data_IF_978914875085
#
_entry.id   IF_978914875085
#
_cell.length_a   1.000
_cell.length_b   1.000
_cell.length_c   1.000
_cell.angle_alpha   90.00
_cell.angle_beta   90.00
_cell.angle_gamma   90.00
#
_symmetry.space_group_name_H-M   'P 1'
#
loop_
_entity.id
_entity.type
_entity.pdbx_description
1 polymer ?
#
# COMPACT_ATOMS: atom_id res chain seq x y z
N UNK A 1 -10.67 17.70 22.86
CA UNK A 1 -9.34 17.97 21.60
C UNK A 1 -8.48 17.30 22.25
N UNK A 2 -8.31 16.16 21.25
CA UNK A 2 -6.85 15.66 21.34
C UNK A 2 -5.79 16.21 21.35
N UNK A 3 -5.03 15.58 22.48
CA UNK A 3 -3.99 16.21 22.56
C UNK A 3 -2.84 15.74 21.74
N UNK A 4 -2.28 16.65 20.60
CA UNK A 4 -1.46 16.02 19.95
C UNK A 4 -0.39 15.67 20.54
N UNK A 5 0.07 14.46 20.35
CA UNK A 5 1.22 14.00 21.07
C UNK A 5 2.45 14.69 20.03
N UNK A 6 3.36 15.93 20.82
CA UNK A 6 4.29 16.60 20.53
C UNK A 6 5.85 15.48 20.87
N UNK A 7 5.50 14.29 20.09
CA UNK A 7 6.62 13.73 19.70
C UNK A 7 7.52 13.85 18.26
N UNK A 8 8.79 14.46 18.48
CA UNK A 8 9.36 15.03 17.10
C UNK A 8 10.01 13.55 16.53
N UNK A 9 9.35 13.35 15.67
CA UNK A 9 10.00 12.07 14.93
C UNK A 9 10.70 12.71 13.43
N UNK A 10 11.48 11.95 13.67
CA UNK A 10 12.50 12.35 12.35
C UNK A 10 12.17 11.37 10.97
N UNK A 11 12.35 12.25 10.00
CA UNK A 11 11.97 10.90 8.59
C UNK A 11 13.03 9.65 8.55
N UNK A 12 13.53 9.47 8.98
CA UNK A 12 14.59 8.41 9.38
C UNK A 12 13.75 7.45 10.29
N UNK A 13 13.56 7.84 11.41
CA UNK A 13 12.52 7.16 12.28
C UNK A 13 11.05 7.01 11.87
N UNK A 14 10.52 7.80 11.28
CA UNK A 14 9.08 7.49 10.52
C UNK A 14 9.64 6.30 9.21
N UNK A 15 10.74 6.22 8.51
CA UNK A 15 10.95 5.38 7.43
C UNK A 15 11.26 4.16 8.11
N UNK A 16 11.88 3.81 9.50
CA UNK A 16 12.15 2.96 10.09
C UNK A 16 11.03 1.79 10.27
N UNK A 17 10.09 2.76 11.13
CA UNK A 17 8.68 2.59 11.65
C UNK A 17 8.00 1.68 10.22
N UNK A 18 8.26 2.24 9.50
CA UNK A 18 7.19 1.96 7.93
C UNK A 18 7.79 0.38 7.49
N UNK A 19 9.40 0.62 7.52
CA UNK A 19 9.81 -1.04 7.46
C UNK A 19 9.59 -2.01 7.83
N UNK A 20 9.90 -1.77 9.76
CA UNK A 20 9.33 -2.47 10.65
C UNK A 20 7.96 -2.91 10.50
N UNK A 21 7.14 -2.24 10.27
CA UNK A 21 5.84 -2.70 9.55
C UNK A 21 5.52 -3.73 8.62
N UNK A 22 5.79 -3.42 7.54
CA UNK A 22 6.06 -4.56 6.42
C UNK A 22 6.79 -5.73 6.93
N UNK A 23 8.10 -5.84 7.33
CA UNK A 23 8.39 -6.77 8.19
C UNK A 23 7.66 -7.70 9.16
N UNK A 24 7.27 -6.95 9.77
CA UNK A 24 6.03 -7.56 10.31
C UNK A 24 5.17 -8.31 9.44
N UNK A 25 4.46 -7.78 8.56
CA UNK A 25 3.58 -8.44 7.79
C UNK A 25 4.20 -9.47 6.77
N UNK A 26 5.19 -9.19 6.54
CA UNK A 26 6.08 -10.22 6.06
C UNK A 26 6.48 -11.55 6.57
N UNK A 27 6.82 -11.52 8.20
CA UNK A 27 6.40 -12.50 9.04
C UNK A 27 5.53 -12.84 9.50
N UNK A 28 4.14 -13.01 9.09
CA UNK A 28 2.57 -13.15 9.31
C UNK A 28 2.22 -12.32 10.14
N UNK A 29 3.21 -11.20 11.53
CA UNK A 29 2.34 -10.74 12.52
C UNK A 29 1.64 -9.40 12.44
N UNK A 30 0.39 -9.65 11.44
CA UNK A 30 -0.13 -9.21 11.02
C UNK A 30 -0.70 -7.83 12.06
N UNK A 31 -1.16 -8.41 12.81
CA UNK A 31 -1.68 -6.90 14.08
C UNK A 31 -0.71 -6.15 14.63
N UNK A 32 0.76 -6.76 14.44
CA UNK A 32 1.95 -5.84 14.75
C UNK A 32 2.10 -4.73 14.02
N UNK A 33 2.04 -5.59 12.52
CA UNK A 33 2.39 -4.36 11.28
C UNK A 33 1.02 -3.35 11.31
N UNK A 34 -0.34 -3.65 11.66
CA UNK A 34 -1.17 -2.18 11.26
C UNK A 34 -1.39 -1.62 12.75
N UNK A 35 -0.62 -2.08 13.58
CA UNK A 35 -0.27 -0.91 14.87
C UNK A 35 0.68 -0.39 14.99
N UNK A 36 1.91 -0.60 14.26
CA UNK A 36 3.12 0.40 13.73
C UNK A 36 2.57 1.41 12.68
N UNK A 37 1.38 0.68 11.71
CA UNK A 37 1.41 1.68 10.98
C UNK A 37 0.40 2.94 11.66
N UNK A 38 -0.41 2.43 12.05
CA UNK A 38 -1.55 3.35 13.00
C UNK A 38 -0.55 4.29 13.30
N UNK A 39 0.22 3.97 14.10
CA UNK A 39 1.46 4.65 15.35
C UNK A 39 1.95 5.66 13.83
N UNK A 40 2.38 5.46 12.62
CA UNK A 40 2.58 5.96 11.53
C UNK A 40 1.68 7.07 10.96
N UNK A 41 0.63 6.94 11.46
CA UNK A 41 -0.70 7.39 10.50
C UNK A 41 -0.62 8.78 11.76
N UNK A 42 -0.76 8.51 13.11
CA UNK A 42 -0.86 9.96 14.10
C UNK A 42 0.15 10.66 13.97
N UNK A 43 1.31 9.71 13.90
CA UNK A 43 2.70 10.83 13.37
C UNK A 43 2.40 11.68 12.14
N UNK A 44 1.98 11.21 11.03
CA UNK A 44 1.90 12.10 10.01
C UNK A 44 0.18 11.53 9.63
N UNK A 45 -0.93 13.08 10.33
CA UNK A 45 -1.57 13.33 9.78
C UNK A 45 -1.89 13.90 8.24
N UNK A 46 -2.91 12.82 7.36
CA UNK A 46 -3.13 13.52 6.18
C UNK A 46 -2.29 12.69 5.15
N UNK A 47 -0.79 11.79 5.58
CA UNK A 47 -0.22 11.06 4.69
C UNK A 47 -1.26 9.68 4.63
N UNK A 48 -1.46 9.41 2.67
CA UNK A 48 -1.73 8.27 2.72
C UNK A 48 -1.25 6.66 2.82
N UNK A 49 0.25 7.25 2.95
CA UNK A 49 1.37 5.99 2.79
C UNK A 49 1.11 4.64 3.82
N UNK A 50 0.99 5.06 5.62
CA UNK A 50 0.33 4.34 6.01
C UNK A 50 -0.89 3.78 6.24
N UNK A 51 -2.30 4.04 5.61
CA UNK A 51 -3.19 4.00 5.52
C UNK A 51 -2.87 2.32 3.74
N UNK A 52 -2.54 3.02 2.89
CA UNK A 52 -1.93 1.86 1.74
C UNK A 52 -1.15 0.00 1.95
N UNK A 53 -0.74 0.92 3.19
CA UNK A 53 0.41 -0.10 3.94
C UNK A 53 -0.58 -0.92 4.82
N UNK A 54 -1.35 -0.79 5.32
CA UNK A 54 -2.78 -1.59 5.93
C UNK A 54 -3.30 -2.06 4.90
N UNK A 55 -3.67 -1.43 3.78
CA UNK A 55 -4.20 -2.03 2.91
C UNK A 55 -3.35 -3.70 2.37
N UNK A 56 -2.17 -2.98 2.42
CA UNK A 56 -0.89 -4.12 2.23
C UNK A 56 -1.37 -5.54 3.08
N UNK A 57 -1.19 -5.34 4.58
CA UNK A 57 -1.63 -6.24 5.81
C UNK A 57 -2.67 -6.83 5.28
N UNK A 58 -3.71 -6.65 4.82
CA UNK A 58 -5.08 -6.86 4.67
C UNK A 58 -5.09 -7.93 3.41
N UNK A 59 -3.90 -7.89 2.41
CA UNK A 59 -3.78 -8.44 1.12
C UNK A 59 -2.93 -10.24 1.95
N UNK A 60 -1.59 -9.36 2.86
CA UNK A 60 -0.92 -10.05 3.29
C UNK A 60 -1.72 -11.22 4.02
N UNK A 61 -2.79 -11.37 4.27
CA UNK A 61 -3.53 -12.06 5.28
C UNK A 61 -4.77 -12.57 5.07
N UNK A 62 -4.78 -11.89 3.98
CA UNK A 62 -5.93 -13.01 2.66
C UNK A 62 -7.48 -12.60 2.40
N UNK A 63 -7.23 -11.19 3.55
CA UNK A 63 -8.60 -10.19 3.28
C UNK A 63 -8.85 -9.08 2.10
N UNK A 64 -8.73 -9.96 1.03
CA UNK A 64 -8.85 -8.86 -0.30
C UNK A 64 -9.75 -8.02 -0.38
N UNK A 65 -10.75 -8.71 -0.37
CA UNK A 65 -12.61 -7.62 -0.39
C UNK A 65 -11.95 -6.47 0.63
N UNK A 66 -11.84 -6.63 1.88
CA UNK A 66 -11.47 -5.34 2.63
C UNK A 66 -10.35 -4.25 2.83
N UNK A 67 -9.44 -5.17 1.81
CA UNK A 67 -8.28 -4.60 1.50
C UNK A 67 -8.49 -3.78 -0.11
N UNK A 68 -9.24 -3.90 -0.79
CA UNK A 68 -10.10 -3.44 -2.02
C UNK A 68 -10.95 -1.91 -1.08
N UNK A 69 -11.87 -2.52 -0.13
CA UNK A 69 -12.53 -1.43 0.39
C UNK A 69 -11.76 -0.03 1.30
N UNK A 70 -10.72 -0.75 1.88
CA UNK A 70 -10.02 0.29 2.56
C UNK A 70 -9.02 1.27 1.08
N UNK A 71 -8.38 0.27 0.23
CA UNK A 71 -7.67 1.11 -0.65
C UNK A 71 -8.54 2.10 -1.43
N UNK A 72 -9.78 1.50 -1.81
CA UNK A 72 -10.48 3.01 -2.51
C UNK A 72 -11.27 3.81 -1.79
N UNK A 73 -11.09 3.85 -0.20
CA UNK A 73 -11.45 4.69 0.54
C UNK A 73 -10.41 5.47 0.91
N UNK A 74 -8.80 5.12 0.94
CA UNK A 74 -7.83 5.94 0.72
C UNK A 74 -7.53 6.66 -0.47
N UNK A 75 -7.85 6.59 -1.46
CA UNK A 75 -8.07 7.11 -2.60
C UNK A 75 -8.86 8.15 -2.58
N UNK A 76 -10.10 7.98 -1.44
CA UNK A 76 -10.96 9.03 -1.42
C UNK A 76 -10.67 10.37 -1.18
N UNK A 77 -9.38 10.59 -0.53
CA UNK A 77 -9.02 11.23 -0.25
C UNK A 77 -7.67 11.98 -0.97
N UNK A 78 -7.13 11.18 -1.52
CA UNK A 78 -5.91 10.97 -2.73
C UNK A 78 -6.61 10.08 -4.16
N UNK A 79 -7.46 10.50 -4.87
CA UNK A 79 -7.33 10.01 -5.90
C UNK A 79 -6.65 9.30 -6.81
N UNK A 80 -5.03 10.28 -6.94
CA UNK A 80 -4.27 9.55 -7.43
C UNK A 80 -2.76 8.78 -7.35
N UNK A 81 -2.96 9.19 -5.61
CA UNK A 81 -1.82 8.40 -5.01
C UNK A 81 -0.83 7.55 -5.38
N UNK A 82 -0.13 7.23 -5.89
CA UNK A 82 0.57 5.83 -6.83
C UNK A 82 0.87 4.75 -5.73
N UNK A 83 1.51 4.71 -5.14
CA UNK A 83 0.76 3.97 -3.90
C UNK A 83 0.42 3.36 -3.69
N UNK A 84 -0.85 3.64 -2.76
CA UNK A 84 -1.97 3.13 -2.74
C UNK A 84 -2.80 2.92 -4.27
N UNK A 85 -2.72 3.07 -5.30
CA UNK A 85 -2.82 2.78 -6.63
C UNK A 85 -2.50 1.09 -6.44
N UNK A 86 -0.83 1.33 -6.55
CA UNK A 86 -0.65 0.47 -6.57
C UNK A 86 -0.84 -1.09 -5.71
N UNK A 87 -1.45 -1.06 -4.39
CA UNK A 87 -1.80 -1.98 -4.05
C UNK A 87 -3.10 -1.88 -4.18
N UNK A 88 -3.69 -0.79 -4.84
CA UNK A 88 -4.99 -1.62 -5.44
C UNK A 88 -5.12 -2.34 -6.18
N UNK A 89 -4.24 -2.27 -7.79
CA UNK A 89 -4.07 -3.09 -8.25
C UNK A 89 -2.98 -4.67 -7.78
N UNK A 90 -2.39 -5.07 -6.67
CA UNK A 90 -2.15 -6.01 -6.41
C UNK A 90 -3.62 -6.36 -5.93
N UNK A 91 -4.71 -5.65 -5.17
CA UNK A 91 -5.55 -6.61 -4.20
C UNK A 91 -6.87 -6.87 -5.71
N UNK A 92 -6.51 -6.21 -7.07
CA UNK A 92 -7.43 -7.24 -8.36
C UNK A 92 -6.63 -8.08 -8.53
N UNK A 93 -5.34 -8.20 -8.68
CA UNK A 93 -4.41 -9.64 -8.94
C UNK A 93 -4.42 -10.73 -8.02
N UNK A 94 -4.71 -9.97 -6.94
CA UNK A 94 -5.42 -11.23 -5.43
C UNK A 94 -6.83 -11.54 -5.68
N UNK A 95 -7.36 -11.43 -6.15
CA UNK A 95 -9.01 -11.43 -6.77
C UNK A 95 -9.06 -11.89 -8.23
N UNK A 96 -7.91 -12.22 -9.06
CA UNK A 96 -8.23 -12.55 -10.38
C UNK A 96 -8.62 -11.68 -11.59
N UNK A 97 -8.76 -10.73 -11.17
CA UNK A 97 -9.11 -9.51 -11.93
C UNK A 97 -8.05 -8.58 -12.70
N UNK A 98 -6.97 -9.49 -13.48
CA UNK A 98 -5.58 -8.97 -13.73
C UNK A 98 -6.45 -7.88 -14.79
N UNK A 99 -7.16 -8.35 -15.75
CA UNK A 99 -7.59 -6.86 -16.71
C UNK A 99 -7.42 -5.42 -15.88
N UNK A 100 -8.05 -5.24 -14.44
CA UNK A 100 -8.76 -4.14 -13.88
C UNK A 100 -6.85 -3.55 -13.16
N UNK A 101 -6.37 -4.95 -12.81
CA UNK A 101 -5.42 -4.83 -11.92
C UNK A 101 -3.94 -4.26 -13.53
N UNK A 102 -3.91 -4.87 -14.78
CA UNK A 102 -3.22 -4.01 -15.44
C UNK A 102 -3.78 -2.90 -15.79
N UNK A 103 -4.60 -2.16 -15.34
CA UNK A 103 -4.79 -1.11 -16.19
C UNK A 103 -4.51 0.37 -15.14
N UNK A 104 -4.59 0.01 -14.00
CA UNK A 104 -4.27 0.17 -12.91
C UNK A 104 -2.81 0.25 -12.38
N UNK A 105 -1.90 -0.24 -13.16
CA UNK A 105 -0.83 -0.35 -12.99
C UNK A 105 0.23 0.29 -13.99
N UNK A 106 -0.09 0.64 -15.04
CA UNK A 106 -0.07 1.20 -16.64
C UNK A 106 0.03 2.84 -16.07
N UNK A 107 -1.52 3.42 -15.27
CA UNK A 107 -1.59 4.48 -14.79
C UNK A 107 -0.48 4.70 -13.57
N UNK A 108 -0.24 3.59 -12.85
CA UNK A 108 0.14 3.93 -11.78
C UNK A 108 2.11 4.15 -12.63
N UNK A 109 2.50 3.53 -13.30
CA UNK A 109 3.64 3.79 -14.19
C UNK A 109 3.72 4.92 -14.73
N UNK A 110 3.07 5.37 -15.62
CA UNK A 110 2.83 6.58 -16.14
C UNK A 110 2.83 7.76 -15.02
N UNK A 111 2.49 7.48 -13.82
CA UNK A 111 2.54 8.52 -13.26
C UNK A 111 4.30 8.62 -12.54
N UNK A 112 4.15 7.26 -11.81
CA UNK A 112 5.24 7.42 -10.66
C UNK A 112 6.56 6.31 -11.22
N UNK A 113 6.99 6.76 -12.54
CA UNK A 113 7.93 5.40 -13.15
C UNK A 113 9.17 4.74 -11.93
N UNK A 114 9.42 6.54 -11.31
CA UNK A 114 10.87 5.48 -10.52
C UNK A 114 10.08 5.47 -8.98
N UNK A 115 9.46 6.22 -8.54
CA UNK A 115 9.15 5.57 -7.04
C UNK A 115 8.72 4.51 -6.59
N UNK A 116 8.23 4.76 -5.25
CA UNK A 116 7.07 3.19 -4.86
C UNK A 116 6.87 2.60 -5.44
N UNK A 117 5.60 2.91 -6.26
CA UNK A 117 4.22 3.10 -6.64
C UNK A 117 4.98 2.02 -8.06
N UNK A 118 5.39 3.02 -9.08
CA UNK A 118 5.95 2.73 -10.13
C UNK A 118 6.91 0.98 -10.27
N UNK A 119 7.58 1.01 -9.32
CA UNK A 119 8.24 0.33 -9.19
C UNK A 119 7.46 -1.06 -8.71
N UNK A 120 6.43 -1.58 -8.05
CA UNK A 120 5.70 -1.98 -7.55
C UNK A 120 4.89 -2.55 -8.69
N UNK A 121 4.05 -1.82 -9.59
CA UNK A 121 3.32 -1.20 -10.71
C UNK A 121 4.51 -2.18 -12.03
N UNK A 122 5.53 -1.57 -12.08
CA UNK A 122 6.65 -2.37 -13.21
C UNK A 122 6.43 -4.20 -12.35
N UNK A 123 6.78 -4.32 -11.79
CA UNK A 123 6.81 -6.05 -11.29
C UNK A 123 5.59 -6.46 -11.41
N UNK A 124 4.78 -5.99 -10.79
CA UNK A 124 3.64 -6.75 -11.17
C UNK A 124 2.90 -6.65 -13.00
N UNK A 125 3.92 -5.84 -13.47
CA UNK A 125 3.14 -5.98 -14.87
C UNK A 125 4.07 -7.05 -15.93
N UNK A 126 5.49 -7.09 -14.98
CA UNK A 126 6.34 -7.79 -15.95
C UNK A 126 5.74 -9.40 -15.43
N UNK A 127 5.67 -9.28 -14.21
CA UNK A 127 4.29 -10.95 -13.99
C UNK A 127 3.12 -11.24 -14.89
N UNK A 128 2.34 -10.30 -15.08
CA UNK A 128 0.98 -10.81 -15.72
C UNK A 128 1.98 -10.63 -17.44
N UNK A 129 2.65 -10.38 -18.13
CA UNK A 129 2.86 -10.02 -19.07
C UNK A 129 4.04 -11.63 -19.03
N UNK A 130 4.51 -12.25 -18.34
CA UNK A 130 4.98 -13.87 -18.31
C UNK A 130 3.89 -14.84 -18.48
N UNK A 131 2.89 -14.41 -17.15
CA UNK A 131 1.85 -15.37 -17.22
C UNK A 131 1.16 -15.54 -18.36
N UNK A 132 1.12 -14.77 -19.14
CA UNK A 132 0.46 -14.64 -20.56
C UNK A 132 0.81 -15.64 -21.78
N UNK A 133 2.60 -15.56 -21.60
CA UNK A 133 3.49 -16.37 -22.59
C UNK A 133 2.78 -17.89 -22.82
N UNK A 134 1.89 -18.70 -21.12
CA UNK A 134 2.07 -19.81 -21.41
C UNK A 134 0.85 -20.45 -21.81
#
# INVERSE_FOLDING_TARGET
>A
MADKLNIRVTQDEIQFLMESGYLCRDIGRHQQAVDIFNGVAALLPGDPTPQAAIGSVLLASGQVDEAIRQLENALKSSPNDPFTMAHLGEAFLCKKETARAKDIFEKVLAKDPQGPGGVMAKSFLAFIAEANKK
#
